data_IF_183965273205
#
_entry.id   IF_183965273205
#
_cell.length_a   1.000
_cell.length_b   1.000
_cell.length_c   1.000
_cell.angle_alpha   90.00
_cell.angle_beta   90.00
_cell.angle_gamma   90.00
#
_symmetry.space_group_name_H-M   'P 1'
#
loop_
_entity.id
_entity.type
_entity.pdbx_description
1 polymer ?
#
# COMPACT_ATOMS: atom_id res chain seq x y z
N UNK A 1 -45.26 15.43 -27.15
CA UNK A 1 -44.19 14.58 -27.16
C UNK A 1 -42.46 15.08 -26.76
N UNK A 2 -42.42 16.34 -27.71
CA UNK A 2 -40.96 16.80 -27.10
C UNK A 2 -40.56 17.14 -25.93
N UNK A 3 -41.56 17.51 -25.41
CA UNK A 3 -41.28 18.20 -23.64
C UNK A 3 -41.32 16.93 -22.65
N UNK A 4 -42.03 15.87 -23.50
CA UNK A 4 -41.56 14.36 -22.56
C UNK A 4 -40.23 13.58 -23.03
N UNK A 5 -39.49 13.67 -24.04
CA UNK A 5 -38.22 13.20 -23.91
C UNK A 5 -37.26 14.56 -23.18
N UNK A 6 -37.61 15.67 -22.95
CA UNK A 6 -36.54 16.83 -22.12
C UNK A 6 -36.56 16.12 -20.73
N UNK A 7 -37.80 15.91 -20.23
CA UNK A 7 -38.07 15.33 -18.92
C UNK A 7 -37.17 14.17 -18.96
N UNK A 8 -37.27 12.90 -19.83
CA UNK A 8 -36.77 11.86 -19.59
C UNK A 8 -34.71 12.02 -19.13
N UNK A 9 -34.57 13.04 -20.12
CA UNK A 9 -33.30 13.24 -20.65
C UNK A 9 -32.99 13.96 -19.14
N UNK A 10 -33.64 15.23 -18.08
CA UNK A 10 -33.53 15.23 -17.29
C UNK A 10 -33.29 14.31 -15.84
N UNK A 11 -33.86 13.43 -15.87
CA UNK A 11 -34.16 12.39 -15.29
C UNK A 11 -33.03 11.61 -14.85
N UNK A 12 -31.91 11.21 -15.88
CA UNK A 12 -31.31 10.79 -16.22
C UNK A 12 -29.96 10.80 -15.31
N UNK A 13 -29.60 12.51 -15.52
CA UNK A 13 -28.72 13.35 -15.05
C UNK A 13 -28.81 13.23 -13.37
N UNK A 14 -29.79 12.97 -13.22
CA UNK A 14 -29.91 13.05 -11.36
C UNK A 14 -29.41 11.40 -11.07
N UNK A 15 -29.43 10.34 -11.58
CA UNK A 15 -28.74 8.72 -11.23
C UNK A 15 -27.53 8.73 -11.39
N UNK A 16 -27.02 9.88 -11.77
CA UNK A 16 -25.24 9.45 -11.77
C UNK A 16 -24.34 10.51 -10.81
N UNK A 17 -25.13 10.82 -9.52
CA UNK A 17 -24.19 11.53 -8.43
C UNK A 17 -24.11 10.49 -7.47
N UNK A 18 -23.19 9.42 -7.84
CA UNK A 18 -22.93 8.90 -6.45
C UNK A 18 -21.84 9.06 -5.70
N UNK A 19 -22.22 9.39 -4.65
CA UNK A 19 -21.13 10.26 -3.69
C UNK A 19 -20.14 8.84 -3.12
N UNK A 20 -19.21 9.28 -4.10
CA UNK A 20 -18.06 8.46 -3.14
C UNK A 20 -17.53 7.93 -1.88
N UNK A 21 -18.49 7.76 -0.98
CA UNK A 21 -18.42 7.90 0.51
C UNK A 21 -17.25 6.97 0.98
N UNK A 22 -16.45 7.40 1.22
CA UNK A 22 -14.99 6.40 2.00
C UNK A 22 -15.52 6.21 3.03
N UNK A 23 -15.65 4.92 3.50
CA UNK A 23 -15.66 4.51 4.68
C UNK A 23 -14.91 4.53 5.75
N UNK A 24 -15.34 5.17 7.22
CA UNK A 24 -14.59 5.81 7.88
C UNK A 24 -13.55 4.28 8.28
N UNK A 25 -12.21 4.82 8.34
CA UNK A 25 -11.00 4.04 8.72
C UNK A 25 -11.14 3.43 10.29
N UNK A 26 -11.53 1.69 10.21
CA UNK A 26 -12.16 1.07 11.10
C UNK A 26 -10.49 0.37 11.44
N UNK A 27 -10.16 0.20 12.59
CA UNK A 27 -8.81 -0.38 12.79
C UNK A 27 -9.42 -1.91 13.14
N UNK A 28 -9.00 -2.65 12.02
CA UNK A 28 -9.99 -4.26 11.74
C UNK A 28 -9.00 -5.26 12.62
N UNK A 29 -8.34 -5.08 14.01
CA UNK A 29 -7.52 -6.03 14.68
C UNK A 29 -8.18 -7.13 14.64
N UNK A 30 -8.00 -8.30 13.86
CA UNK A 30 -8.50 -9.79 14.37
C UNK A 30 -8.00 -11.10 13.22
N UNK A 31 -7.97 -12.08 13.90
CA UNK A 31 -7.77 -13.30 12.73
C UNK A 31 -8.44 -13.97 11.73
N UNK A 32 -9.64 -13.08 11.46
CA UNK A 32 -9.93 -13.76 10.45
C UNK A 32 -9.34 -13.26 9.09
N UNK A 33 -9.45 -14.30 8.01
CA UNK A 33 -8.71 -14.12 6.91
C UNK A 33 -8.46 -12.40 6.30
N UNK A 34 -9.27 -11.89 5.96
CA UNK A 34 -9.22 -10.70 5.67
C UNK A 34 -8.46 -9.84 6.57
N UNK A 35 -8.98 -9.75 7.40
CA UNK A 35 -7.88 -8.74 8.62
C UNK A 35 -6.59 -9.39 8.76
N UNK A 36 -6.03 -10.70 8.99
CA UNK A 36 -4.80 -11.36 9.07
C UNK A 36 -4.02 -10.92 7.69
N UNK A 37 -4.85 -11.12 6.44
CA UNK A 37 -4.09 -10.77 5.34
C UNK A 37 -3.75 -9.03 4.84
N UNK A 38 -4.48 -8.32 5.54
CA UNK A 38 -4.40 -6.65 5.81
C UNK A 38 -3.16 -6.60 6.59
N UNK A 39 -2.91 -7.04 8.02
CA UNK A 39 -1.73 -7.07 8.66
C UNK A 39 -0.81 -7.54 8.17
N UNK A 40 -0.60 -8.70 7.83
CA UNK A 40 0.02 -9.23 6.88
C UNK A 40 0.82 -8.04 5.45
N UNK A 41 0.05 -7.48 4.66
CA UNK A 41 0.27 -6.41 4.11
C UNK A 41 1.04 -5.25 4.64
N UNK A 42 0.58 -4.76 5.56
CA UNK A 42 0.73 -3.59 6.16
C UNK A 42 2.15 -3.50 6.84
N UNK A 43 2.53 -5.01 7.17
CA UNK A 43 3.19 -4.84 7.67
C UNK A 43 4.55 -5.23 6.59
N UNK A 44 4.04 -5.70 5.49
CA UNK A 44 4.79 -5.95 4.22
C UNK A 44 5.35 -4.60 3.87
N UNK A 45 4.90 -3.68 4.20
CA UNK A 45 4.58 -2.29 3.46
C UNK A 45 5.48 -1.37 4.19
N UNK A 46 5.56 -1.26 5.61
CA UNK A 46 6.19 -1.10 6.60
C UNK A 46 8.05 -1.44 6.33
N UNK A 47 7.91 -2.64 6.20
CA UNK A 47 9.14 -3.35 6.26
C UNK A 47 10.10 -2.66 4.68
N UNK A 48 9.03 -3.10 3.87
CA UNK A 48 9.35 -2.18 2.17
C UNK A 48 10.03 -1.12 2.50
N UNK A 49 9.43 -0.28 3.11
CA UNK A 49 9.92 1.48 3.67
C UNK A 49 11.52 1.12 3.83
N UNK A 50 11.37 0.38 5.63
CA UNK A 50 12.49 0.53 6.24
C UNK A 50 13.53 -0.42 5.46
N UNK A 51 13.73 -1.26 4.59
CA UNK A 51 14.55 -1.91 4.03
C UNK A 51 15.22 -0.67 2.61
N UNK A 52 14.19 -0.25 2.35
CA UNK A 52 14.89 1.25 0.93
C UNK A 52 15.11 2.17 1.55
N UNK A 53 14.75 2.91 2.74
CA UNK A 53 15.22 3.99 3.30
C UNK A 53 16.64 4.00 4.34
N UNK A 54 16.84 2.55 4.65
CA UNK A 54 17.98 2.44 5.79
C UNK A 54 18.23 3.46 6.66
N UNK A 55 17.13 3.72 7.14
CA UNK A 55 17.40 5.23 8.22
C UNK A 55 16.63 4.99 9.38
N UNK A 56 16.76 4.23 10.01
CA UNK A 56 16.02 4.10 11.93
C UNK A 56 15.52 5.80 12.20
N UNK A 57 16.12 6.29 11.87
CA UNK A 57 15.74 7.57 12.41
C UNK A 57 14.09 8.27 12.36
N UNK A 58 14.23 8.17 11.18
CA UNK A 58 12.68 8.14 10.32
C UNK A 58 11.27 7.04 11.05
N UNK A 59 12.31 6.07 11.06
CA UNK A 59 11.09 4.95 11.62
C UNK A 59 10.86 5.20 13.20
N UNK A 60 12.00 5.62 14.31
CA UNK A 60 11.75 5.88 15.51
C UNK A 60 10.98 7.31 15.45
N UNK A 61 11.32 8.25 14.39
CA UNK A 61 9.98 9.49 14.46
C UNK A 61 8.94 8.86 14.58
N UNK A 62 8.29 8.24 13.20
CA UNK A 62 7.05 7.57 12.96
C UNK A 62 6.68 6.99 14.29
N UNK A 63 7.35 5.79 15.20
CA UNK A 63 6.96 4.94 15.89
C UNK A 63 6.48 5.39 17.28
N UNK A 64 7.02 7.20 17.14
CA UNK A 64 6.62 7.39 18.65
C UNK A 64 5.07 8.12 18.22
N UNK A 65 4.58 8.53 17.45
CA UNK A 65 3.00 9.05 17.25
C UNK A 65 2.52 7.76 16.41
N UNK A 66 2.86 6.71 15.51
CA UNK A 66 1.75 5.88 15.30
C UNK A 66 2.55 4.32 15.83
N UNK A 67 1.01 3.57 15.81
CA UNK A 67 1.00 2.46 16.47
C UNK A 67 1.53 1.51 15.70
N UNK A 68 2.84 1.34 15.06
CA UNK A 68 3.65 0.48 14.74
C UNK A 68 3.54 -1.43 15.35
N UNK A 69 2.72 -2.00 15.55
CA UNK A 69 2.62 -2.89 16.34
C UNK A 69 3.11 -3.72 15.02
N UNK A 70 3.89 -4.36 15.39
CA UNK A 70 4.49 -5.75 14.83
C UNK A 70 3.62 -6.45 15.32
N UNK A 71 2.13 -7.06 14.72
CA UNK A 71 1.61 -7.93 14.71
C UNK A 71 1.90 -9.32 15.17
N UNK A 72 1.64 -9.38 16.51
CA UNK A 72 2.14 -11.42 16.62
C UNK A 72 1.78 -11.86 15.78
N UNK A 73 1.08 -12.17 15.13
CA UNK A 73 0.36 -13.33 14.08
C UNK A 73 1.03 -13.27 12.65
N UNK A 74 2.21 -11.96 12.66
CA UNK A 74 2.82 -11.85 11.59
C UNK A 74 4.07 -12.09 11.77
N UNK A 75 4.24 -11.52 12.92
CA UNK A 75 5.87 -12.10 13.70
C UNK A 75 6.64 -13.36 13.25
N UNK A 76 5.88 -14.39 12.99
CA UNK A 76 6.41 -15.73 12.49
C UNK A 76 6.70 -15.65 10.81
N UNK A 77 6.73 -14.52 10.62
CA UNK A 77 6.70 -14.01 9.06
C UNK A 77 8.00 -13.13 8.93
N UNK A 78 8.33 -12.84 9.35
CA UNK A 78 9.25 -11.89 9.27
C UNK A 78 10.63 -12.28 8.47
N UNK A 79 11.15 -13.32 8.54
CA UNK A 79 11.72 -13.73 7.33
C UNK A 79 11.21 -13.90 5.68
N UNK A 80 10.01 -13.72 5.74
CA UNK A 80 9.29 -14.27 4.38
C UNK A 80 9.30 -13.12 3.59
N UNK A 81 8.78 -11.79 4.97
CA UNK A 81 8.34 -10.29 4.31
C UNK A 81 9.75 -9.91 4.06
N UNK A 82 10.60 -10.40 4.71
CA UNK A 82 12.38 -9.58 4.77
C UNK A 82 12.86 -9.84 3.47
N UNK A 83 12.95 -11.48 3.20
CA UNK A 83 13.22 -11.50 1.83
C UNK A 83 12.49 -11.06 0.38
N UNK A 84 11.17 -11.27 0.38
CA UNK A 84 10.66 -10.60 -0.63
C UNK A 84 10.18 -8.97 -0.57
N UNK A 85 10.53 -7.89 0.28
CA UNK A 85 11.01 -6.72 0.03
C UNK A 85 12.41 -6.39 -0.17
N UNK A 86 13.44 -7.44 0.03
CA UNK A 86 14.52 -6.93 -0.34
C UNK A 86 14.67 -7.16 -1.67
N UNK A 87 13.64 -8.10 -2.37
CA UNK A 87 14.16 -8.62 -3.64
C UNK A 87 13.28 -6.99 -4.54
N UNK A 88 12.05 -6.72 -3.94
CA UNK A 88 11.54 -5.66 -4.67
C UNK A 88 12.14 -4.10 -4.57
N UNK A 89 13.10 -4.06 -3.07
CA UNK A 89 13.90 -2.79 -3.59
C UNK A 89 14.50 -2.85 -4.52
N UNK A 90 15.34 -4.15 -4.07
CA UNK A 90 16.51 -4.56 -5.19
C UNK A 90 16.41 -4.06 -6.82
N UNK A 91 14.75 -4.41 -7.55
CA UNK A 91 14.20 -3.87 -8.66
C UNK A 91 13.63 -2.67 -8.54
N UNK A 92 13.81 -1.97 -7.83
CA UNK A 92 12.97 -0.62 -7.77
C UNK A 92 13.56 -0.06 -9.14
N UNK A 93 13.05 1.04 -9.96
CA UNK A 93 13.44 1.35 -11.41
C UNK A 93 13.96 2.71 -10.78
N UNK A 94 14.79 2.92 -11.39
CA UNK A 94 15.72 3.91 -11.75
C UNK A 94 14.48 5.30 -12.24
N UNK A 95 14.54 6.79 -11.69
CA UNK A 95 13.30 7.15 -11.61
C UNK A 95 13.77 7.78 -13.30
N UNK A 96 12.73 7.90 -14.17
CA UNK A 96 12.73 8.88 -14.87
C UNK A 96 12.04 10.43 -15.07
N UNK A 97 13.34 11.38 -14.54
CA UNK A 97 12.63 12.46 -14.42
C UNK A 97 12.12 13.27 -15.52
N UNK A 98 11.22 14.25 -15.57
CA UNK A 98 10.92 15.05 -16.61
C UNK A 98 12.16 15.83 -16.85
N UNK A 99 12.59 16.57 -18.02
CA UNK A 99 13.65 17.64 -18.17
C UNK A 99 12.94 18.43 -17.14
N UNK A 100 13.48 18.90 -16.27
CA UNK A 100 13.12 19.77 -15.23
C UNK A 100 14.30 21.12 -14.93
N UNK A 101 13.60 22.44 -15.63
CA UNK A 101 15.18 23.29 -16.39
C UNK A 101 15.17 23.80 -14.79
N UNK A 102 14.61 23.60 -13.77
CA UNK A 102 15.06 24.41 -12.70
C UNK A 102 14.98 23.46 -11.23
N UNK A 103 15.68 22.46 -11.88
CA UNK A 103 15.82 21.04 -10.96
C UNK A 103 17.43 20.94 -10.96
N UNK A 104 18.08 20.94 -9.94
CA UNK A 104 19.41 20.80 -9.76
C UNK A 104 19.72 19.31 -9.86
N UNK A 105 20.23 18.97 -10.98
CA UNK A 105 20.49 17.49 -11.55
C UNK A 105 21.09 16.78 -10.97
N UNK A 106 22.09 17.35 -9.77
CA UNK A 106 23.04 16.54 -8.46
C UNK A 106 21.91 15.89 -7.53
N UNK A 107 21.10 16.67 -6.88
CA UNK A 107 20.34 15.97 -6.30
C UNK A 107 18.95 15.01 -6.51
N UNK A 108 18.80 15.00 -8.13
CA UNK A 108 17.73 14.11 -8.57
C UNK A 108 18.59 12.70 -8.94
N UNK A 109 19.98 12.84 -9.35
CA UNK A 109 20.39 11.23 -9.60
C UNK A 109 20.67 10.23 -8.60
N UNK A 110 20.36 10.59 -7.54
CA UNK A 110 20.42 9.65 -6.30
C UNK A 110 18.83 9.21 -5.93
N UNK A 111 18.17 9.95 -6.22
CA UNK A 111 16.71 9.45 -6.21
C UNK A 111 15.97 8.59 -6.38
N UNK A 112 15.21 7.94 -5.77
CA UNK A 112 14.48 6.18 -6.48
C UNK A 112 13.02 6.30 -5.76
N UNK A 113 12.65 5.62 -6.37
CA UNK A 113 10.70 5.79 -6.16
C UNK A 113 10.79 4.66 -4.63
N UNK A 114 11.26 4.49 -3.78
CA UNK A 114 10.75 3.64 -2.76
C UNK A 114 9.64 3.27 -2.57
N UNK A 115 9.09 4.77 -1.96
CA UNK A 115 7.65 5.01 -1.44
C UNK A 115 6.52 4.30 -2.30
N UNK A 116 6.73 4.60 -3.85
CA UNK A 116 5.49 4.31 -4.91
C UNK A 116 6.14 2.66 -4.98
N UNK A 117 7.23 2.45 -4.80
CA UNK A 117 7.14 0.78 -5.70
C UNK A 117 6.74 0.19 -4.24
N UNK A 118 7.06 0.60 -2.85
CA UNK A 118 6.16 0.03 -1.49
C UNK A 118 4.74 -0.29 -1.83
N UNK A 119 4.34 1.10 -2.25
CA UNK A 119 2.85 1.29 -2.71
C UNK A 119 2.23 0.28 -3.35
N UNK A 120 2.73 0.31 -4.69
CA UNK A 120 2.62 -0.57 -5.70
C UNK A 120 2.56 -2.55 -5.50
N UNK A 121 3.84 -2.42 -4.83
CA UNK A 121 3.41 -4.37 -4.16
C UNK A 121 2.74 -4.28 -3.00
N UNK A 122 2.65 -3.24 -2.31
CA UNK A 122 1.19 -3.58 -1.42
C UNK A 122 0.12 -3.99 -1.82
N UNK A 123 -0.27 -3.12 -3.11
CA UNK A 123 -1.50 -2.95 -3.52
C UNK A 123 -1.71 -4.28 -4.80
N UNK A 124 -0.44 -5.09 -4.72
CA UNK A 124 0.08 -5.76 -6.02
C UNK A 124 -1.11 -7.32 -5.69
N UNK A 125 -1.32 -7.82 -7.06
CA UNK A 125 -1.85 -9.36 -6.93
C UNK A 125 -0.72 -10.64 -6.19
N UNK A 126 0.67 -10.17 -6.57
CA UNK A 126 1.60 -11.03 -5.89
C UNK A 126 1.56 -10.96 -4.53
N UNK A 127 1.77 -9.69 -3.66
CA UNK A 127 1.59 -9.67 -2.23
C UNK A 127 0.26 -10.26 -1.98
N UNK A 128 -0.80 -10.16 -2.76
CA UNK A 128 -2.13 -10.64 -2.36
C UNK A 128 -2.13 -12.02 -1.99
N UNK A 129 -1.23 -12.90 -3.12
CA UNK A 129 -1.20 -14.36 -3.03
C UNK A 129 0.04 -14.85 -1.97
N UNK A 130 0.83 -14.16 -1.66
CA UNK A 130 1.81 -14.27 -0.96
C UNK A 130 0.73 -14.14 0.75
N UNK A 131 0.23 -13.39 1.15
CA UNK A 131 -0.62 -13.17 2.11
C UNK A 131 -1.36 -14.30 2.27
N UNK A 132 -2.19 -14.70 1.60
CA UNK A 132 -3.68 -15.77 1.46
C UNK A 132 -2.34 -17.35 1.29
N UNK A 133 -1.48 -17.41 1.14
CA UNK A 133 -0.10 -18.80 1.14
C UNK A 133 0.10 -18.68 2.56
N UNK A 134 0.49 -17.81 3.08
CA UNK A 134 0.84 -17.63 4.47
C UNK A 134 -0.18 -17.46 5.53
N UNK A 135 -1.29 -16.97 5.45
CA UNK A 135 -2.25 -17.15 6.01
C UNK A 135 -3.21 -18.59 6.58
N UNK A 136 -2.83 -19.40 4.79
CA UNK A 136 -2.94 -20.61 5.42
C UNK A 136 -2.31 -21.88 5.92
N UNK A 137 -0.80 -21.16 5.96
CA UNK A 137 0.02 -22.12 6.78
C UNK A 137 -0.33 -21.88 8.27
N UNK A 138 -0.34 -20.28 8.57
CA UNK A 138 -0.82 -19.83 9.79
C UNK A 138 -1.76 -20.47 10.84
N UNK A 139 -3.22 -21.24 9.58
CA UNK A 139 -4.35 -21.83 9.90
C UNK A 139 -4.10 -23.10 10.09
N UNK A 140 -2.74 -23.87 9.81
CA UNK A 140 -2.79 -24.97 10.24
C UNK A 140 -1.70 -25.21 11.41
N UNK A 141 -1.31 -24.31 11.97
CA UNK A 141 -0.81 -24.68 13.34
C UNK A 141 -1.78 -24.30 14.78
#
# INVERSE_FOLDING_TARGET
MRNIKIILGLLILLISCKSNHRNNFEYNLGANENQWINNFKTETFFSCLRVAYKNDTIFKLISKKDLMYLYESTALQHDIINKNVEKIIANTPKPVLPKCEECEPEEQINKKYFCATCLSYYASKELDSIAKIEFKKYNLK
#
